data_IF_750942721236
#
_entry.id   IF_750942721236
#
_cell.length_a   1.000
_cell.length_b   1.000
_cell.length_c   1.000
_cell.angle_alpha   90.00
_cell.angle_beta   90.00
_cell.angle_gamma   90.00
#
_symmetry.space_group_name_H-M   'P 1'
#
loop_
_entity.id
_entity.type
_entity.pdbx_description
1 polymer ?
#
# COMPACT_ATOMS: atom_id res chain seq x y z
N UNK A 1 10.52 -10.19 22.99
CA UNK A 1 10.67 -10.74 22.06
C UNK A 1 9.29 -10.77 20.81
N UNK A 2 8.75 -9.60 20.41
CA UNK A 2 8.14 -9.43 19.52
C UNK A 2 7.97 -10.07 17.95
N UNK A 3 7.51 -11.00 18.09
CA UNK A 3 7.25 -12.14 16.56
C UNK A 3 6.85 -11.20 15.73
N UNK A 4 7.19 -10.35 14.65
CA UNK A 4 6.93 -9.51 13.92
C UNK A 4 5.59 -10.39 13.44
N UNK A 5 4.66 -10.43 13.26
CA UNK A 5 3.76 -11.45 12.14
C UNK A 5 4.46 -11.45 10.38
N UNK A 6 5.18 -12.17 10.51
CA UNK A 6 5.35 -12.72 9.01
C UNK A 6 4.23 -12.89 8.00
N UNK A 7 3.88 -11.69 7.08
CA UNK A 7 3.18 -11.51 6.27
C UNK A 7 3.07 -12.84 5.45
N UNK A 8 1.80 -13.13 5.83
CA UNK A 8 1.08 -14.47 5.19
C UNK A 8 1.26 -14.63 3.42
N UNK A 9 2.16 -14.56 3.38
CA UNK A 9 1.99 -14.11 1.50
C UNK A 9 1.72 -15.47 0.59
N UNK A 10 1.56 -16.72 1.32
CA UNK A 10 -0.19 -17.60 1.15
C UNK A 10 -1.08 -17.22 0.11
N UNK A 11 -0.76 -17.05 -0.79
CA UNK A 11 -2.12 -16.81 -2.01
C UNK A 11 -2.80 -18.10 -1.20
N UNK A 12 -4.61 -16.62 -0.93
CA UNK A 12 -5.77 -17.45 -0.04
C UNK A 12 -6.04 -17.46 -1.69
N UNK A 13 -6.52 -19.39 -1.73
CA UNK A 13 -7.49 -19.65 -2.36
C UNK A 13 -9.02 -19.70 -2.34
N UNK A 14 -9.84 -18.83 -3.00
CA UNK A 14 -11.29 -18.73 -2.58
C UNK A 14 -12.04 -20.10 -2.20
N UNK A 15 -11.43 -21.18 -2.70
CA UNK A 15 -12.01 -22.74 -2.99
C UNK A 15 -12.09 -23.38 -1.48
N UNK A 16 -10.82 -22.71 -0.75
CA UNK A 16 -10.75 -23.02 1.16
C UNK A 16 -11.82 -22.51 1.65
N UNK A 17 -12.54 -21.04 1.55
CA UNK A 17 -13.39 -20.31 1.56
C UNK A 17 -14.67 -20.61 2.53
N UNK A 18 -15.43 -20.57 3.55
CA UNK A 18 -16.74 -20.77 3.59
C UNK A 18 -17.61 -19.91 3.01
N UNK A 19 -19.06 -19.78 2.82
CA UNK A 19 -19.53 -19.19 2.41
C UNK A 19 -19.84 -18.27 2.30
N UNK A 20 -19.86 -17.93 4.05
CA UNK A 20 -19.94 -16.45 4.76
C UNK A 20 -18.72 -15.28 4.04
N UNK A 21 -17.83 -16.03 4.15
CA UNK A 21 -16.32 -15.54 3.89
C UNK A 21 -16.70 -15.00 2.37
N UNK A 22 -16.87 -16.11 1.50
CA UNK A 22 -16.83 -15.72 0.05
C UNK A 22 -18.26 -14.97 -0.17
N UNK A 23 -19.16 -14.91 0.34
CA UNK A 23 -20.28 -13.66 0.21
C UNK A 23 -19.59 -12.52 0.57
N UNK A 24 -19.11 -12.13 2.05
CA UNK A 24 -18.58 -10.87 2.66
C UNK A 24 -17.02 -10.82 1.28
N UNK A 25 -16.39 -11.50 1.13
CA UNK A 25 -14.82 -11.06 0.02
C UNK A 25 -15.81 -10.49 -1.54
N UNK A 26 -17.19 -11.10 -1.79
CA UNK A 26 -17.79 -10.78 -2.85
C UNK A 26 -18.35 -8.76 -2.65
N UNK A 27 -18.61 -8.66 -1.26
CA UNK A 27 -18.69 -7.40 -1.27
C UNK A 27 -17.70 -5.94 -0.93
N UNK A 28 -16.76 -6.75 -0.23
CA UNK A 28 -15.58 -6.19 0.31
C UNK A 28 -14.18 -7.12 0.02
N UNK A 29 -13.76 -6.66 -1.21
CA UNK A 29 -12.69 -7.30 -1.85
C UNK A 29 -11.27 -7.38 -1.04
N UNK A 30 -11.31 -6.12 -0.41
CA UNK A 30 -10.47 -6.00 0.48
C UNK A 30 -10.34 -6.72 1.87
N UNK A 31 -10.93 -7.66 2.31
CA UNK A 31 -10.87 -8.94 2.53
C UNK A 31 -10.02 -10.04 2.39
N UNK A 32 -9.79 -10.09 1.10
CA UNK A 32 -8.85 -11.17 0.86
C UNK A 32 -7.43 -10.77 0.75
N UNK A 33 -6.16 -11.11 1.31
CA UNK A 33 -4.96 -10.71 1.46
C UNK A 33 -4.29 -10.30 0.31
N UNK A 34 -4.63 -10.75 -0.97
CA UNK A 34 -3.88 -10.00 -1.94
C UNK A 34 -4.26 -8.88 -2.95
N UNK A 35 -5.38 -8.65 -2.37
CA UNK A 35 -6.41 -7.27 -2.89
C UNK A 35 -5.88 -6.56 -1.82
N UNK A 36 -5.34 -6.46 -0.02
CA UNK A 36 -5.43 -6.17 0.56
C UNK A 36 -4.08 -5.82 0.60
N UNK A 37 -3.02 -6.24 0.46
CA UNK A 37 -1.57 -5.98 0.23
C UNK A 37 -1.36 -5.03 -1.10
N UNK A 38 -1.79 -5.01 -2.19
CA UNK A 38 -1.99 -4.13 -2.91
C UNK A 38 -2.60 -3.04 -3.14
N UNK A 39 -3.26 -3.28 -2.46
CA UNK A 39 -4.16 -1.87 -1.43
C UNK A 39 -3.73 -0.84 -0.88
N UNK A 40 -2.80 -1.90 0.50
CA UNK A 40 -1.56 -1.35 1.17
C UNK A 40 -0.53 -0.65 0.63
N UNK A 41 0.15 -0.92 -0.42
CA UNK A 41 0.84 -0.82 -1.30
C UNK A 41 0.50 0.57 -2.04
N UNK A 42 -0.85 0.62 -2.58
CA UNK A 42 -1.16 1.73 -2.92
C UNK A 42 -0.85 2.86 -2.21
N UNK A 43 -1.79 2.75 -0.84
CA UNK A 43 -1.36 4.01 0.11
C UNK A 43 -0.54 4.16 0.54
N UNK A 44 0.73 3.23 0.53
CA UNK A 44 1.57 3.81 0.64
C UNK A 44 2.58 4.92 -0.20
N UNK A 45 2.56 4.41 -1.68
CA UNK A 45 2.80 4.99 -2.84
C UNK A 45 1.83 6.40 -2.83
N UNK A 46 0.76 6.20 -2.54
CA UNK A 46 -0.02 7.27 -2.03
C UNK A 46 0.41 9.05 -0.93
N UNK A 47 0.89 8.00 0.13
CA UNK A 47 1.36 8.57 1.23
C UNK A 47 2.78 9.53 1.04
N UNK A 48 3.42 8.27 0.37
CA UNK A 48 4.57 9.29 -0.51
C UNK A 48 4.26 10.40 -1.58
N UNK A 49 3.60 10.43 -2.23
CA UNK A 49 3.41 10.92 -3.20
C UNK A 49 2.39 12.70 -2.45
N UNK A 50 2.32 12.00 -1.40
CA UNK A 50 1.58 13.33 -0.58
C UNK A 50 2.70 13.83 0.24
N UNK A 51 3.52 13.21 0.73
CA UNK A 51 4.35 13.67 1.34
C UNK A 51 5.52 14.47 0.54
N UNK A 52 5.96 14.19 -0.61
CA UNK A 52 6.59 15.19 -1.81
C UNK A 52 5.72 16.05 -2.33
N UNK A 53 4.66 15.87 -2.47
CA UNK A 53 3.90 17.37 -2.50
C UNK A 53 3.75 18.36 -1.69
N UNK A 54 3.93 17.89 -0.47
CA UNK A 54 3.66 18.82 0.97
C UNK A 54 4.81 19.49 0.99
N UNK A 55 5.97 18.25 0.78
CA UNK A 55 7.14 19.02 0.65
C UNK A 55 7.76 20.48 0.15
N UNK A 56 7.61 20.03 -1.57
CA UNK A 56 7.82 20.93 -2.48
C UNK A 56 6.81 22.02 -2.31
N UNK A 57 5.56 21.83 -2.38
CA UNK A 57 4.82 22.95 -2.03
C UNK A 57 4.87 24.01 -1.25
N UNK A 58 5.48 23.21 -0.07
CA UNK A 58 5.95 24.34 1.48
C UNK A 58 7.46 25.10 1.22
N UNK A 59 8.31 24.38 1.00
CA UNK A 59 9.71 24.81 0.23
C UNK A 59 9.36 25.80 -1.11
N UNK A 60 8.54 25.68 -1.79
CA UNK A 60 8.51 26.85 -2.91
C UNK A 60 8.17 27.86 -2.38
N UNK A 61 7.25 28.31 -1.35
CA UNK A 61 6.61 29.17 -0.65
C UNK A 61 8.06 30.14 0.37
N UNK A 62 8.96 29.30 0.40
CA UNK A 62 10.03 30.20 1.19
C UNK A 62 10.11 29.93 2.31
N UNK A 63 8.96 29.56 3.20
CA UNK A 63 9.27 28.60 4.56
C UNK A 63 9.80 27.66 4.92
N UNK A 64 10.65 27.20 6.09
CA UNK A 64 11.20 26.09 6.59
C UNK A 64 10.15 25.32 6.19
N UNK A 65 10.51 23.16 6.18
CA UNK A 65 10.16 22.37 6.50
C UNK A 65 10.42 22.08 7.49
N UNK A 66 9.75 22.02 8.85
CA UNK A 66 9.73 21.54 9.97
C UNK A 66 8.45 20.30 10.60
N UNK A 67 8.50 19.71 9.65
CA UNK A 67 7.55 18.41 9.51
C UNK A 67 7.92 17.62 10.05
N UNK A 68 9.44 17.24 9.58
CA UNK A 68 10.10 15.96 10.07
C UNK A 68 10.52 15.51 11.57
N UNK A 69 10.67 14.37 11.84
CA UNK A 69 10.80 14.23 13.52
C UNK A 69 11.14 12.65 13.57
N UNK A 70 12.29 12.76 14.56
CA UNK A 70 12.48 11.06 15.18
C UNK A 70 12.20 11.35 16.16
N UNK A 71 12.66 10.23 17.48
CA UNK A 71 12.15 10.02 18.77
C UNK A 71 12.57 11.50 19.78
N UNK A 72 13.90 11.81 19.20
CA UNK A 72 13.97 13.31 20.30
C UNK A 72 14.98 14.40 19.45
N UNK A 73 14.47 14.54 17.97
CA UNK A 73 15.10 15.47 16.69
C UNK A 73 14.43 16.26 16.21
N UNK A 74 13.72 17.39 15.95
CA UNK A 74 13.75 17.88 14.79
C UNK A 74 13.98 18.16 13.78
N UNK A 75 13.77 18.26 12.33
CA UNK A 75 14.49 18.34 11.46
C UNK A 75 14.08 19.76 10.21
N UNK A 76 14.49 20.94 10.24
CA UNK A 76 14.42 21.70 9.53
C UNK A 76 15.36 21.78 8.41
N UNK A 77 13.94 21.68 7.30
CA UNK A 77 15.18 21.85 5.93
C UNK A 77 14.59 23.40 5.10
N UNK A 78 15.63 23.72 4.91
CA UNK A 78 15.62 25.26 4.02
C UNK A 78 16.28 24.94 2.20
N UNK A 79 15.43 25.25 1.23
CA UNK A 79 16.12 25.05 0.18
C UNK A 79 15.99 26.73 -0.77
N UNK A 80 17.07 26.51 -1.51
CA UNK A 80 16.13 27.58 -2.33
C UNK A 80 15.76 27.66 -3.52
N UNK A 81 15.76 26.56 -4.00
CA UNK A 81 15.12 25.72 -5.49
C UNK A 81 14.33 24.44 -5.13
N UNK A 82 13.04 23.71 -5.38
CA UNK A 82 13.05 22.40 -5.20
C UNK A 82 12.27 21.63 -6.07
N UNK A 83 12.79 20.67 -6.53
CA UNK A 83 12.03 20.09 -8.04
C UNK A 83 11.92 18.41 -7.47
N UNK A 84 10.19 18.20 -7.91
CA UNK A 84 9.80 16.75 -7.50
C UNK A 84 10.08 15.77 -9.34
N UNK A 85 11.45 15.41 -8.68
CA UNK A 85 11.78 13.93 -9.92
C UNK A 85 10.49 13.05 -10.54
N UNK A 86 10.36 13.05 -11.66
CA UNK A 86 9.10 12.19 -11.99
C UNK A 86 9.40 10.79 -11.50
N UNK A 87 8.49 10.16 -11.14
CA UNK A 87 8.62 8.29 -10.92
C UNK A 87 9.09 7.54 -12.59
N UNK A 88 10.51 7.66 -12.59
CA UNK A 88 10.79 6.90 -13.82
C UNK A 88 10.37 5.71 -13.90
N UNK A 89 9.32 4.99 -13.10
CA UNK A 89 9.08 3.64 -13.00
C UNK A 89 10.25 2.53 -12.96
N UNK A 90 11.02 3.01 -12.30
CA UNK A 90 12.11 1.95 -12.66
C UNK A 90 12.36 2.01 -10.56
N UNK A 91 12.36 2.74 -10.08
CA UNK A 91 12.54 3.40 -8.54
C UNK A 91 10.61 3.64 -8.28
N UNK A 92 10.57 2.94 -7.25
CA UNK A 92 9.14 3.07 -6.67
C UNK A 92 9.63 4.12 -5.24
N UNK A 93 10.54 5.01 -5.68
CA UNK A 93 10.83 6.07 -4.82
C UNK A 93 10.61 7.33 -5.49
N UNK A 94 9.73 8.28 -5.92
CA UNK A 94 9.93 9.23 -5.81
C UNK A 94 10.56 10.15 -5.15
N UNK A 95 11.37 11.32 -5.69
CA UNK A 95 12.62 11.98 -5.08
C UNK A 95 11.93 13.68 -5.64
N UNK A 96 12.47 14.36 -4.38
CA UNK A 96 12.39 15.60 -4.59
C UNK A 96 13.89 15.83 -4.10
N UNK A 97 14.51 16.78 -5.03
CA UNK A 97 15.94 17.92 -5.49
C UNK A 97 15.59 19.12 -4.68
N UNK A 98 16.41 19.10 -4.06
CA UNK A 98 16.62 20.61 -3.50
C UNK A 98 18.09 20.74 -3.75
N UNK A 99 18.00 22.16 -4.48
CA UNK A 99 19.49 23.02 -4.67
C UNK A 99 19.47 24.37 -4.41
N UNK A 100 20.85 24.62 -4.21
CA UNK A 100 21.22 26.04 -3.63
C UNK A 100 20.44 26.75 -5.22
N UNK A 101 20.62 28.46 -4.92
CA UNK A 101 20.69 29.40 -5.70
C UNK A 101 20.78 30.64 -5.14
N UNK A 102 21.29 31.83 -6.30
CA UNK A 102 21.34 32.94 -6.33
C UNK A 102 20.35 33.49 -5.60
N UNK A 103 20.53 34.44 -4.48
CA UNK A 103 19.26 35.62 -4.41
C UNK A 103 20.04 36.73 -5.67
N UNK A 104 19.17 37.82 -5.87
CA UNK A 104 19.42 38.90 -6.70
C UNK A 104 20.28 39.64 -6.02
N UNK A 105 20.73 39.73 -4.88
CA UNK A 105 21.61 40.46 -4.48
C UNK A 105 23.32 39.62 -4.63
N UNK A 106 23.13 38.65 -5.22
CA UNK A 106 24.45 37.54 -5.31
C UNK A 106 24.41 36.77 -4.14
N UNK A 107 23.99 36.67 -3.10
CA UNK A 107 23.95 35.77 -1.59
C UNK A 107 23.35 34.37 -2.02
N UNK A 108 24.59 33.58 -1.92
CA UNK A 108 23.99 32.22 -2.29
C UNK A 108 23.58 31.59 -0.85
N UNK A 109 21.80 30.91 -1.42
CA UNK A 109 21.05 30.31 -0.72
C UNK A 109 21.84 29.05 -0.58
N UNK A 110 22.30 28.35 0.62
CA UNK A 110 22.54 26.87 0.45
C UNK A 110 21.26 26.03 1.14
N UNK A 111 21.66 24.92 0.86
CA UNK A 111 20.40 23.63 1.22
C UNK A 111 20.97 23.65 2.55
N UNK A 112 20.01 23.77 3.52
CA UNK A 112 20.24 23.80 4.96
C UNK A 112 19.50 22.93 5.50
N UNK A 113 19.59 22.04 6.32
CA UNK A 113 19.12 21.26 7.67
C UNK A 113 19.81 21.29 8.64
N UNK A 114 18.69 22.29 9.37
CA UNK A 114 19.11 22.39 11.07
C UNK A 114 18.18 21.15 11.73
N UNK A 115 19.41 20.24 12.57
CA UNK A 115 18.45 19.11 13.45
C UNK A 115 18.18 20.10 15.00
N UNK A 116 17.39 20.10 15.38
CA UNK A 116 16.91 20.90 16.88
C UNK A 116 16.82 19.52 17.17
N UNK A 117 17.14 19.24 18.95
CA UNK A 117 17.52 18.58 20.02
C UNK A 117 16.81 19.20 20.90
N UNK A 118 15.22 19.16 22.15
CA UNK A 118 14.78 19.99 22.97
C UNK A 118 14.49 21.75 22.38
N UNK A 119 14.51 21.37 21.02
CA UNK A 119 13.82 23.19 20.50
C UNK A 119 15.10 24.03 20.33
N UNK A 120 16.32 23.39 20.62
CA UNK A 120 18.31 24.29 20.26
C UNK A 120 18.59 23.45 19.19
N UNK A 121 19.24 24.42 18.36
CA UNK A 121 20.13 23.67 17.22
C UNK A 121 20.99 23.17 17.88
N UNK A 122 21.28 21.41 17.79
CA UNK A 122 22.17 20.92 17.94
C UNK A 122 23.24 20.53 16.89
N UNK A 123 22.74 20.48 15.67
CA UNK A 123 23.75 20.47 14.12
C UNK A 123 23.00 20.81 13.30
N UNK A 124 24.11 21.49 12.22
CA UNK A 124 23.43 22.61 11.02
C UNK A 124 24.29 21.81 9.94
N UNK A 125 23.64 21.33 8.66
CA UNK A 125 24.21 20.98 7.80
C UNK A 125 23.87 21.34 6.45
N UNK A 126 24.85 22.28 5.93
CA UNK A 126 24.78 23.14 4.91
C UNK A 126 25.39 22.74 3.59
N UNK A 127 24.68 22.58 2.54
CA UNK A 127 25.34 21.63 1.30
C UNK A 127 24.92 22.19 0.12
N UNK A 128 25.54 22.42 -1.13
CA UNK A 128 24.62 22.77 -2.46
C UNK A 128 23.55 22.14 -3.15
N UNK A 129 23.43 21.16 -2.68
CA UNK A 129 22.49 19.99 -3.12
C UNK A 129 21.59 19.07 -2.02
N UNK A 130 21.09 18.90 -2.51
CA UNK A 130 19.93 17.55 -1.46
C UNK A 130 19.38 16.95 -2.35
N UNK A 131 18.69 15.82 -1.36
CA UNK A 131 17.26 14.98 -2.33
C UNK A 131 16.67 14.79 -0.90
N UNK A 132 15.70 14.37 -0.91
CA UNK A 132 14.88 14.04 0.22
C UNK A 132 13.65 12.59 -0.29
N UNK A 133 13.85 11.42 0.23
CA UNK A 133 13.20 10.86 -0.48
C UNK A 133 12.27 9.79 0.56
N UNK A 134 10.96 9.18 -0.13
CA UNK A 134 10.04 8.42 1.03
C UNK A 134 10.26 6.78 0.22
N UNK A 135 10.49 5.53 1.39
CA UNK A 135 10.82 4.66 1.36
C UNK A 135 10.27 3.50 1.82
N UNK A 136 9.67 2.34 1.90
CA UNK A 136 9.02 1.57 2.69
C UNK A 136 10.43 0.44 2.89
N UNK A 137 10.12 0.84 4.55
CA UNK A 137 10.90 -0.38 5.35
C UNK A 137 10.57 -1.39 5.89
N UNK A 138 10.86 -2.94 4.96
CA UNK A 138 10.59 -3.33 5.27
C UNK A 138 10.26 -4.20 6.91
N UNK A 139 11.79 -4.19 7.32
CA UNK A 139 12.26 -4.63 8.55
C UNK A 139 10.79 -3.59 10.05
N UNK A 140 10.61 -2.63 9.22
CA UNK A 140 9.80 -2.02 10.32
C UNK A 140 8.57 -1.60 10.21
N UNK A 141 8.16 -2.51 8.76
CA UNK A 141 6.78 -2.44 8.82
C UNK A 141 6.08 -0.75 8.50
N UNK A 142 7.09 0.25 8.23
CA UNK A 142 6.96 1.55 8.33
C UNK A 142 7.57 2.34 7.14
N UNK A 143 6.87 3.48 6.69
CA UNK A 143 7.57 4.32 5.37
C UNK A 143 8.18 4.78 6.49
N UNK A 144 9.40 5.51 5.60
CA UNK A 144 10.56 6.11 6.15
C UNK A 144 10.93 7.69 5.34
N UNK A 145 11.26 8.46 5.56
CA UNK A 145 12.35 9.32 5.47
C UNK A 145 13.58 9.31 4.83
N UNK A 146 14.48 9.53 3.80
CA UNK A 146 15.47 10.18 3.66
C UNK A 146 16.09 11.11 3.48
N UNK A 147 16.93 11.70 3.89
CA UNK A 147 17.47 13.26 3.76
C UNK A 147 19.11 12.83 3.42
N UNK A 148 19.62 12.94 2.39
CA UNK A 148 20.91 13.24 1.68
C UNK A 148 21.07 14.47 1.18
N UNK A 149 22.29 15.10 1.76
CA UNK A 149 22.98 16.24 1.15
C UNK A 149 24.74 15.88 0.47
N UNK A 150 24.83 16.51 -0.67
CA UNK A 150 25.32 16.16 -1.39
C UNK A 150 26.62 17.36 -1.86
N UNK A 151 27.78 17.28 -2.46
CA UNK A 151 28.57 18.69 -2.77
C UNK A 151 29.05 19.23 -1.84
N UNK A 152 29.70 20.71 -1.80
CA UNK A 152 30.32 20.89 -0.75
C UNK A 152 29.28 20.92 0.66
N UNK A 153 29.30 20.25 1.79
CA UNK A 153 28.42 19.45 3.07
C UNK A 153 29.54 20.34 3.99
N UNK A 154 28.85 20.80 4.85
CA UNK A 154 29.52 21.50 5.89
C UNK A 154 28.53 21.00 7.02
N UNK A 155 29.39 20.19 7.89
CA UNK A 155 28.81 20.24 9.19
C UNK A 155 29.11 21.09 10.51
N UNK A 156 28.13 21.39 11.10
CA UNK A 156 28.72 22.29 12.07
C UNK A 156 27.82 22.03 13.77
N UNK A 157 28.25 21.24 14.59
CA UNK A 157 27.80 20.67 15.70
C UNK A 157 27.93 21.56 16.55
N UNK A 158 26.74 22.14 17.20
CA UNK A 158 26.20 23.46 18.20
C UNK A 158 26.30 23.02 19.70
N UNK A 159 26.57 21.43 19.86
CA UNK A 159 25.94 21.33 21.00
C UNK A 159 27.72 20.92 22.16
N UNK A 160 28.79 21.17 21.94
CA UNK A 160 30.07 20.73 22.19
C UNK A 160 30.77 21.65 22.33
N UNK A 161 31.86 22.30 23.71
CA UNK A 161 32.03 23.83 23.98
C UNK A 161 32.97 24.02 22.72
N UNK A 162 33.53 23.23 21.75
CA UNK A 162 33.91 23.37 20.99
C UNK A 162 33.21 23.55 19.18
N UNK A 163 32.71 24.33 18.87
CA UNK A 163 31.96 24.17 17.76
C UNK A 163 32.81 23.64 16.64
N UNK A 164 33.23 21.66 16.43
CA UNK A 164 33.93 21.41 15.40
C UNK A 164 33.01 21.34 14.16
N UNK A 165 33.78 21.93 13.22
CA UNK A 165 33.17 21.98 12.15
C UNK A 165 34.33 20.53 10.56
N UNK A 166 33.40 19.63 10.27
CA UNK A 166 33.50 18.44 9.56
C UNK A 166 33.12 19.03 8.31
N UNK A 167 33.70 18.77 7.64
CA UNK A 167 33.40 19.05 5.79
C UNK A 167 33.27 17.27 5.41
N UNK A 168 32.16 16.29 5.47
CA UNK A 168 32.30 15.56 4.95
C UNK A 168 31.90 15.46 3.42
N UNK A 169 32.28 14.67 2.18
CA UNK A 169 31.92 14.37 1.12
C UNK A 169 30.43 14.27 0.79
N UNK A 170 29.49 13.62 1.63
CA UNK A 170 27.86 12.98 1.72
C UNK A 170 27.56 13.47 3.36
N UNK A 171 26.40 14.17 3.65
CA UNK A 171 26.03 14.27 5.23
C UNK A 171 23.79 13.14 4.30
N UNK A 172 24.17 12.26 5.35
CA UNK A 172 23.00 11.35 4.82
C UNK A 172 22.19 11.06 6.39
N UNK A 173 20.54 11.19 6.24
CA UNK A 173 19.94 10.80 7.39
C UNK A 173 19.45 10.04 7.41
N UNK A 174 18.68 8.30 7.67
CA UNK A 174 17.58 7.91 7.08
C UNK A 174 16.74 7.80 8.31
N UNK A 175 15.82 7.15 8.09
CA UNK A 175 14.91 6.45 9.35
C UNK A 175 14.08 7.52 9.58
N UNK A 176 13.65 8.83 9.14
CA UNK A 176 12.95 9.57 9.75
C UNK A 176 11.51 9.28 9.54
N UNK A 177 10.62 9.15 10.45
CA UNK A 177 8.91 9.10 10.07
C UNK A 177 8.03 10.37 9.25
N UNK A 178 7.16 9.36 8.66
CA UNK A 178 6.42 10.57 7.88
C UNK A 178 5.89 11.13 8.60
N UNK A 179 5.62 12.47 8.37
CA UNK A 179 4.66 13.25 9.40
C UNK A 179 2.68 13.35 9.54
N UNK A 180 2.39 12.69 10.80
CA UNK A 180 1.39 12.16 10.92
C UNK A 180 0.10 12.89 10.27
N UNK A 181 0.03 14.00 9.87
CA UNK A 181 -0.64 15.14 9.17
C UNK A 181 -0.88 14.39 7.69
N UNK A 182 0.35 14.11 6.70
CA UNK A 182 -0.15 13.24 5.34
C UNK A 182 -0.32 11.52 6.37
N UNK A 183 -0.17 11.11 7.07
CA UNK A 183 -0.63 9.73 7.32
C UNK A 183 -2.12 9.72 7.49
N UNK A 184 -2.26 11.23 8.43
CA UNK A 184 -4.05 10.89 8.18
C UNK A 184 -4.66 11.44 7.64
N UNK A 185 -4.12 12.45 6.98
CA UNK A 185 -4.64 12.66 5.31
C UNK A 185 -5.20 11.20 4.37
N UNK A 186 -3.98 10.20 4.28
CA UNK A 186 -3.95 9.12 3.09
C UNK A 186 -5.02 8.09 4.04
N UNK A 187 -5.33 7.92 5.48
CA UNK A 187 -6.19 7.23 6.50
C UNK A 187 -7.85 8.12 5.67
N UNK A 188 -8.07 9.18 5.54
CA UNK A 188 -9.27 9.15 5.02
C UNK A 188 -9.33 9.12 4.01
N UNK A 189 -8.84 8.23 2.75
CA UNK A 189 -9.20 8.01 1.53
C UNK A 189 -9.61 6.13 1.78
N UNK A 190 -10.55 6.22 1.54
CA UNK A 190 -11.34 5.04 1.75
C UNK A 190 -10.65 4.04 0.79
N UNK A 191 -11.29 2.57 0.77
CA UNK A 191 -11.20 1.44 0.31
C UNK A 191 -11.62 1.99 -1.42
N UNK A 192 -12.98 2.41 -1.15
CA UNK A 192 -14.20 3.04 -2.56
C UNK A 192 -13.16 3.55 -3.13
N UNK A 193 -12.48 5.11 -2.34
CA UNK A 193 -12.48 5.90 -3.33
C UNK A 193 -11.14 5.16 -4.04
N UNK A 194 -10.43 4.54 -3.66
CA UNK A 194 -9.19 4.07 -4.32
C UNK A 194 -9.61 3.01 -5.52
N UNK A 195 -10.76 2.51 -5.21
CA UNK A 195 -11.33 1.43 -6.09
C UNK A 195 -11.96 2.18 -7.23
N UNK A 196 -12.60 3.64 -7.24
CA UNK A 196 -13.05 4.29 -8.32
C UNK A 196 -12.25 5.34 -8.46
N UNK A 197 -11.20 5.66 -8.18
CA UNK A 197 -10.14 6.33 -9.07
C UNK A 197 -10.46 7.56 -9.09
N UNK A 198 -11.23 8.31 -7.98
CA UNK A 198 -11.78 9.51 -8.29
C UNK A 198 -10.98 10.75 -7.37
N UNK A 199 -9.45 10.11 -6.89
CA UNK A 199 -8.79 11.08 -5.82
C UNK A 199 -7.43 11.08 -6.01
N UNK A 200 -6.92 9.57 -6.71
CA UNK A 200 -5.67 9.37 -7.05
C UNK A 200 -5.47 10.65 -8.14
N UNK A 201 -4.48 11.43 -7.67
CA UNK A 201 -4.00 12.47 -8.50
C UNK A 201 -2.79 12.42 -9.64
N UNK A 202 -3.28 12.11 -10.37
CA UNK A 202 -2.48 12.24 -11.74
C UNK A 202 -1.11 10.89 -11.93
N UNK A 203 -1.14 10.36 -11.04
CA UNK A 203 0.16 9.31 -11.35
C UNK A 203 -0.55 7.46 -10.94
N UNK A 204 0.04 6.61 -11.93
CA UNK A 204 -0.14 5.63 -11.96
C UNK A 204 -1.62 4.79 -12.35
N UNK A 205 -1.80 5.00 -13.96
CA UNK A 205 -2.85 4.88 -14.12
C UNK A 205 -3.31 2.59 -14.42
N UNK A 206 -1.94 2.60 -14.45
CA UNK A 206 -1.60 1.09 -15.01
C UNK A 206 -1.67 0.27 -13.40
N UNK A 207 -1.30 0.96 -12.57
CA UNK A 207 -1.52 0.03 -10.65
C UNK A 207 -2.98 -0.05 -10.46
N UNK A 208 -4.14 1.24 -11.39
CA UNK A 208 -5.73 0.75 -10.81
C UNK A 208 -6.16 0.23 -11.73
N UNK A 209 -5.60 0.11 -12.93
CA UNK A 209 -6.01 -0.91 -13.86
C UNK A 209 -5.62 -2.44 -13.79
N UNK A 210 -4.50 -2.45 -13.14
CA UNK A 210 -3.95 -3.63 -12.77
C UNK A 210 -5.00 -4.35 -11.36
N UNK A 211 -5.14 -3.57 -10.29
CA UNK A 211 -6.18 -3.34 -9.78
C UNK A 211 -7.35 -3.96 -9.68
N UNK A 212 -8.16 -3.21 -10.33
CA UNK A 212 -9.09 -3.57 -11.17
C UNK A 212 -9.71 -4.77 -11.80
N UNK A 213 -8.70 -4.94 -12.67
CA UNK A 213 -8.27 -6.47 -13.31
C UNK A 213 -8.37 -7.48 -12.33
N UNK A 214 -7.38 -7.49 -10.88
CA UNK A 214 -7.18 -8.47 -9.90
C UNK A 214 -8.71 -8.58 -9.33
N UNK A 215 -9.39 -7.58 -8.94
CA UNK A 215 -10.97 -7.77 -8.21
C UNK A 215 -11.55 -8.51 -9.20
N UNK A 216 -11.85 -7.97 -10.42
CA UNK A 216 -12.77 -9.01 -11.24
C UNK A 216 -12.41 -10.37 -11.40
N UNK A 217 -11.00 -10.40 -11.51
CA UNK A 217 -11.01 -12.12 -11.91
C UNK A 217 -10.93 -12.69 -10.25
N UNK A 218 -10.83 -11.82 -9.53
CA UNK A 218 -11.68 -12.48 -7.53
C UNK A 218 -13.30 -12.85 -8.06
N UNK A 219 -13.41 -11.84 -7.65
CA UNK A 219 -15.06 -11.96 -8.16
C UNK A 219 -15.86 -12.72 -9.04
N UNK A 220 -15.36 -13.03 -10.24
CA UNK A 220 -15.09 -14.34 -11.53
C UNK A 220 -15.20 -15.80 -10.64
N UNK A 221 -13.60 -15.73 -9.94
CA UNK A 221 -13.75 -17.07 -9.06
C UNK A 221 -14.78 -17.38 -7.83
N UNK A 222 -15.12 -16.30 -7.21
CA UNK A 222 -16.02 -16.11 -5.97
C UNK A 222 -17.00 -16.67 -6.93
N UNK A 223 -17.82 -15.80 -7.39
CA UNK A 223 -19.06 -16.39 -8.51
C UNK A 223 -19.33 -17.83 -8.93
N UNK A 224 -18.21 -18.69 -9.43
CA UNK A 224 -17.72 -19.66 -9.83
C UNK A 224 -18.28 -20.59 -8.90
N UNK A 225 -16.90 -20.41 -7.72
CA UNK A 225 -17.45 -21.28 -6.43
C UNK A 225 -18.90 -21.23 -6.06
N UNK A 226 -19.44 -20.07 -5.78
CA UNK A 226 -20.82 -20.25 -5.26
C UNK A 226 -21.60 -20.95 -6.05
N UNK A 227 -21.84 -20.56 -7.26
CA UNK A 227 -22.62 -21.56 -8.23
C UNK A 227 -22.54 -23.13 -8.79
N UNK A 228 -21.12 -23.28 -8.42
CA UNK A 228 -20.80 -24.83 -8.11
C UNK A 228 -21.38 -25.61 -6.82
N UNK A 229 -21.25 -24.66 -5.46
CA UNK A 229 -21.61 -25.59 -4.37
C UNK A 229 -23.27 -25.52 -4.34
N UNK A 230 -23.85 -23.94 -5.13
CA UNK A 230 -25.30 -24.21 -5.10
C UNK A 230 -25.49 -25.79 -6.23
N UNK A 231 -24.90 -25.94 -7.14
CA UNK A 231 -25.32 -26.91 -8.04
C UNK A 231 -25.27 -28.10 -7.34
N UNK A 232 -23.97 -28.65 -7.18
CA UNK A 232 -23.84 -29.54 -5.88
C UNK A 232 -24.87 -29.79 -4.80
N UNK A 233 -25.56 -28.79 -4.10
CA UNK A 233 -26.54 -28.66 -2.76
C UNK A 233 -27.61 -29.14 -3.74
N UNK A 234 -28.27 -28.55 -5.11
CA UNK A 234 -29.80 -28.40 -5.42
C UNK A 234 -29.59 -29.68 -6.18
N UNK A 235 -28.61 -30.58 -6.76
CA UNK A 235 -28.32 -31.51 -7.73
C UNK A 235 -28.82 -32.77 -6.38
N UNK A 236 -28.16 -32.52 -5.52
CA UNK A 236 -28.42 -33.81 -3.82
C UNK A 236 -30.08 -33.81 -3.70
N UNK A 237 -30.64 -32.39 -3.33
CA UNK A 237 -32.21 -32.33 -3.46
C UNK A 237 -32.97 -32.55 -4.36
N UNK A 238 -32.96 -32.82 -5.75
CA UNK A 238 -32.86 -32.90 -6.78
C UNK A 238 -33.22 -34.10 -6.93
N UNK A 239 -31.98 -35.25 -6.72
CA UNK A 239 -32.09 -36.64 -6.56
C UNK A 239 -32.87 -37.41 -5.66
N UNK A 240 -32.79 -36.57 -4.18
CA UNK A 240 -33.89 -37.48 -2.93
C UNK A 240 -34.92 -37.08 -3.72
N UNK A 241 -35.08 -35.76 -4.01
CA UNK A 241 -36.71 -35.70 -4.41
C UNK A 241 -37.32 -36.83 -5.47
N UNK A 242 -36.75 -36.90 -6.17
CA UNK A 242 -37.01 -37.87 -7.57
C UNK A 242 -36.87 -39.33 -6.98
N UNK A 243 -35.97 -39.97 -5.92
CA UNK A 243 -36.11 -41.22 -5.39
C UNK A 243 -37.16 -41.34 -4.72
N UNK A 244 -37.52 -39.95 -3.94
CA UNK A 244 -38.84 -39.84 -2.69
C UNK A 244 -40.18 -40.56 -4.05
N UNK A 245 -40.34 -39.53 -4.85
CA UNK A 245 -41.07 -38.97 -6.07
C UNK A 245 -41.28 -40.99 -6.43
N UNK A 246 -40.44 -41.53 -7.12
CA UNK A 246 -39.84 -42.71 -8.03
C UNK A 246 -40.45 -44.02 -6.38
N UNK A 247 -40.03 -43.82 -5.43
CA UNK A 247 -40.77 -44.70 -4.33
C UNK A 247 -41.99 -44.16 -4.13
N UNK A 248 -42.93 -43.75 -4.01
CA UNK A 248 -44.30 -43.61 -3.51
C UNK A 248 -44.48 -44.15 -5.11
N UNK A 249 -44.27 -43.72 -6.43
CA UNK A 249 -45.03 -44.46 -7.20
C UNK A 249 -45.26 -46.15 -7.55
N UNK A 250 -44.08 -46.86 -7.21
CA UNK A 250 -43.47 -47.61 -7.72
C UNK A 250 -43.95 -48.99 -6.37
N UNK A 251 -44.71 -48.48 -5.52
CA UNK A 251 -45.35 -49.30 -4.82
C UNK A 251 -45.95 -50.54 -4.79
N UNK A 252 -45.25 -51.34 -5.95
CA UNK A 252 -46.34 -52.47 -6.55
C UNK A 252 -45.17 -53.91 -6.44
N UNK A 253 -43.60 -53.74 -6.22
CA UNK A 253 -42.72 -55.01 -5.81
C UNK A 253 -41.86 -55.10 -6.86
N UNK A 254 -40.91 -53.99 -7.59
CA UNK A 254 -39.79 -54.48 -8.41
C UNK A 254 -39.11 -52.50 -8.27
N UNK A 255 -39.20 -52.67 -6.38
CA UNK A 255 -38.08 -51.77 -5.86
C UNK A 255 -36.50 -51.12 -6.61
N UNK A 256 -36.04 -52.53 -7.22
CA UNK A 256 -34.70 -52.40 -7.83
C UNK A 256 -34.43 -51.53 -9.57
N UNK A 257 -35.89 -51.59 -10.08
CA UNK A 257 -35.97 -51.03 -11.59
C UNK A 257 -35.65 -49.66 -11.29
N UNK A 258 -36.73 -49.09 -10.33
CA UNK A 258 -36.61 -47.57 -9.74
C UNK A 258 -35.63 -46.93 -9.37
N UNK A 259 -34.80 -47.98 -8.42
CA UNK A 259 -33.51 -47.48 -8.30
C UNK A 259 -32.22 -47.30 -9.22
N UNK A 260 -32.84 -48.18 -10.25
CA UNK A 260 -31.52 -48.12 -11.30
C UNK A 260 -31.84 -47.03 -12.20
N UNK A 261 -33.16 -47.17 -12.54
CA UNK A 261 -33.54 -45.29 -13.26
C UNK A 261 -33.02 -43.75 -12.37
N UNK A 262 -33.02 -43.90 -11.38
CA UNK A 262 -32.68 -42.56 -9.87
C UNK A 262 -31.10 -42.88 -10.21
N UNK A 263 -30.23 -43.48 -10.67
CA UNK A 263 -29.03 -43.77 -10.64
C UNK A 263 -28.49 -42.89 -11.89
N UNK A 264 -29.41 -42.87 -12.92
CA UNK A 264 -28.99 -41.95 -14.37
C UNK A 264 -28.95 -40.33 -13.84
N UNK A 265 -30.02 -39.70 -13.43
CA UNK A 265 -29.70 -38.25 -13.16
C UNK A 265 -28.33 -38.04 -11.98
N UNK A 266 -28.54 -38.63 -11.21
CA UNK A 266 -27.33 -38.59 -10.14
C UNK A 266 -25.85 -38.68 -10.95
N UNK A 267 -25.79 -39.94 -11.61
CA UNK A 267 -24.57 -39.58 -12.72
C UNK A 267 -23.89 -38.41 -13.49
N UNK A 268 -25.40 -38.08 -13.84
CA UNK A 268 -25.28 -36.70 -15.05
C UNK A 268 -24.98 -35.65 -13.77
N UNK A 269 -25.56 -35.67 -12.87
CA UNK A 269 -24.92 -34.83 -12.08
C UNK A 269 -24.17 -34.32 -11.68
N UNK A 270 -23.18 -35.68 -10.94
CA UNK A 270 -21.46 -35.62 -11.01
C UNK A 270 -20.86 -35.30 -11.90
N UNK A 271 -20.85 -36.19 -12.77
CA UNK A 271 -20.08 -35.58 -14.21
C UNK A 271 -20.52 -33.84 -14.57
N UNK A 272 -21.61 -33.03 -14.26
CA UNK A 272 -21.59 -31.94 -14.83
C UNK A 272 -21.16 -31.15 -14.22
N UNK A 273 -20.83 -31.78 -12.60
CA UNK A 273 -20.08 -30.75 -11.35
C UNK A 273 -18.67 -31.04 -11.12
N UNK A 274 -18.25 -31.73 -12.27
CA UNK A 274 -16.63 -32.12 -12.54
C UNK A 274 -16.23 -31.29 -13.87
#
# INVERSE_FOLDING_TARGET
>A
PLLLPVPNLAKEKPSWYNLSKLLRTRSKPEVNSEIRGIMNAMRRKMNHDMFHGDLVRILSLAPPYDKLRDSQNVYVIRAAKVERTADDGTTDEGRVILASDLKADGTRIPVEVTVLRNGRAHQVAVADRGQVWAKWNELSGKSVVAIELTGSVQVVNLGESQSDTTSPARWEIGTLAIPPDILERGRKVTSEDIIKGEDVLGRGLGDLGNLKRRIAKLQAKIRGEIHSRLAFGLSCFLLVGIGAALGLIFRGGQVISAFAISVVPGSIAIVMII
#
